data_IF_417482628234
#
_entry.id   IF_417482628234
#
_cell.length_a   1.000
_cell.length_b   1.000
_cell.length_c   1.000
_cell.angle_alpha   90.00
_cell.angle_beta   90.00
_cell.angle_gamma   90.00
#
_symmetry.space_group_name_H-M   'P 1'
#
loop_
_entity.id
_entity.type
_entity.pdbx_description
1 polymer ?
#
# COMPACT_ATOMS: atom_id res chain seq x y z
N UNK A 1 11.95 52.01 -17.84
CA UNK A 1 11.17 52.45 -19.25
C UNK A 1 10.36 51.86 -19.54
N UNK A 2 10.12 50.40 -18.76
CA UNK A 2 8.65 49.91 -19.23
C UNK A 2 7.59 50.27 -18.07
N UNK A 3 8.04 50.78 -17.15
CA UNK A 3 6.77 51.27 -16.25
C UNK A 3 6.23 52.76 -16.93
N UNK A 4 6.98 53.63 -17.28
CA UNK A 4 7.14 54.68 -17.80
C UNK A 4 5.96 54.48 -19.03
N UNK A 5 5.69 53.41 -20.29
CA UNK A 5 4.95 53.05 -20.81
C UNK A 5 3.37 52.45 -20.56
N UNK A 6 3.65 51.52 -19.28
CA UNK A 6 2.32 51.55 -18.58
C UNK A 6 1.15 52.97 -18.23
N UNK A 7 1.81 53.50 -17.76
CA UNK A 7 1.41 55.06 -16.88
C UNK A 7 1.14 55.92 -17.95
N UNK A 8 1.67 56.21 -19.18
CA UNK A 8 1.35 56.81 -20.14
C UNK A 8 0.09 56.47 -20.97
N UNK A 9 -0.62 55.43 -21.18
CA UNK A 9 -1.56 54.70 -21.63
C UNK A 9 -2.98 54.57 -20.70
N UNK A 10 -3.81 55.78 -20.73
CA UNK A 10 -4.94 55.27 -20.08
C UNK A 10 -5.60 54.34 -20.64
N UNK A 11 -5.29 53.35 -21.69
CA UNK A 11 -6.74 52.33 -22.32
C UNK A 11 -5.77 50.84 -21.63
N UNK A 12 -4.32 51.11 -21.00
CA UNK A 12 -4.08 50.00 -20.27
C UNK A 12 -4.51 50.04 -18.72
N UNK A 13 -5.05 50.68 -18.11
CA UNK A 13 -5.44 50.90 -16.85
C UNK A 13 -7.10 50.87 -16.80
N UNK A 14 -7.58 50.15 -15.45
CA UNK A 14 -6.64 49.87 -14.23
C UNK A 14 -5.98 48.94 -14.36
N UNK A 15 -5.21 48.35 -13.60
CA UNK A 15 -3.48 47.43 -13.53
C UNK A 15 -3.50 47.56 -12.23
N UNK A 16 -3.35 45.79 -11.77
CA UNK A 16 -2.65 46.06 -10.76
C UNK A 16 -1.42 44.80 -10.60
N UNK A 17 -0.73 45.30 -9.74
CA UNK A 17 0.92 45.21 -9.75
C UNK A 17 1.48 44.28 -8.17
N UNK A 18 2.04 43.37 -8.40
CA UNK A 18 2.77 43.25 -6.27
C UNK A 18 4.10 43.55 -6.67
N UNK A 19 4.40 44.20 -5.92
CA UNK A 19 6.07 45.30 -5.63
C UNK A 19 6.28 44.39 -4.37
N UNK A 20 7.98 44.36 -4.33
CA UNK A 20 8.44 43.78 -2.70
C UNK A 20 9.84 44.93 -2.48
N UNK A 21 8.57 45.38 -1.06
CA UNK A 21 9.89 46.19 -0.51
C UNK A 21 10.23 46.12 0.95
N UNK A 22 11.65 45.94 0.80
CA UNK A 22 12.21 45.12 1.94
C UNK A 22 11.77 43.61 2.11
N UNK A 23 11.25 43.50 3.42
CA UNK A 23 10.54 41.70 3.42
C UNK A 23 8.98 41.97 3.19
N UNK A 24 8.14 42.93 2.84
CA UNK A 24 6.96 43.55 2.61
C UNK A 24 6.50 43.47 1.65
N UNK A 25 5.34 43.06 0.77
CA UNK A 25 4.90 42.55 -0.46
C UNK A 25 4.00 43.61 -0.66
N UNK A 26 3.62 44.71 -1.08
CA UNK A 26 2.70 45.37 -2.16
C UNK A 26 1.74 45.04 -2.80
N UNK A 27 0.81 45.58 -3.08
CA UNK A 27 -0.05 45.15 -3.94
C UNK A 27 -0.43 46.79 -4.48
N UNK A 28 -0.83 47.13 -5.38
CA UNK A 28 -0.15 48.33 -6.40
C UNK A 28 -1.88 48.59 -6.83
N UNK A 29 -2.37 49.48 -6.95
CA UNK A 29 -3.43 49.91 -8.02
C UNK A 29 -3.80 50.48 -8.68
N UNK A 30 -3.19 50.64 -9.62
CA UNK A 30 -3.07 52.04 -10.94
C UNK A 30 -4.85 51.98 -11.53
N UNK A 31 -5.20 53.13 -11.12
CA UNK A 31 -6.24 54.01 -12.40
C UNK A 31 -6.04 54.69 -12.73
N UNK A 32 -6.93 55.20 -13.92
CA UNK A 32 -6.76 56.31 -14.89
C UNK A 32 -7.79 57.61 -14.13
N UNK A 33 -7.25 58.63 -13.92
CA UNK A 33 -7.68 59.67 -13.36
C UNK A 33 -8.35 60.52 -14.39
N UNK A 34 -9.09 60.94 -14.75
CA UNK A 34 -9.68 61.75 -15.60
C UNK A 34 -10.17 63.40 -15.32
N UNK A 35 -10.35 64.41 -15.84
CA UNK A 35 -11.28 65.86 -15.37
C UNK A 35 -12.60 65.49 -15.80
N UNK A 36 -12.91 67.09 -15.75
CA UNK A 36 -14.25 66.69 -16.13
C UNK A 36 -15.04 67.15 -16.97
N UNK A 37 -14.19 66.78 -18.09
CA UNK A 37 -14.27 66.65 -19.89
C UNK A 37 -13.97 64.84 -19.68
N UNK A 38 -13.62 64.43 -19.33
CA UNK A 38 -13.04 63.10 -19.47
C UNK A 38 -11.73 63.11 -19.97
N UNK A 39 -11.08 64.00 -20.14
CA UNK A 39 -9.64 63.75 -21.02
C UNK A 39 -8.21 63.55 -19.68
N UNK A 40 -7.87 62.31 -20.05
CA UNK A 40 -6.87 61.36 -19.00
C UNK A 40 -5.88 62.55 -18.20
N UNK A 41 -5.86 62.60 -16.80
CA UNK A 41 -4.93 63.95 -16.26
C UNK A 41 -3.54 62.97 -15.86
N UNK A 42 -3.85 61.80 -15.24
CA UNK A 42 -2.56 60.55 -14.89
C UNK A 42 -2.89 59.72 -14.05
N UNK A 43 -2.21 58.56 -13.70
CA UNK A 43 -2.22 57.52 -12.63
C UNK A 43 -2.97 58.24 -11.55
N UNK A 44 -3.79 57.48 -10.57
CA UNK A 44 -3.64 57.24 -9.02
C UNK A 44 -3.16 55.78 -9.04
N UNK A 45 -2.66 55.78 -8.02
CA UNK A 45 -1.78 54.57 -7.42
C UNK A 45 -2.24 54.65 -5.98
N UNK A 46 -2.93 53.27 -5.43
CA UNK A 46 -3.56 53.09 -4.34
C UNK A 46 -2.55 51.22 -3.96
N UNK A 47 -2.38 51.09 -2.55
CA UNK A 47 -1.50 50.08 -2.50
C UNK A 47 -1.54 49.85 -1.22
N UNK A 48 -1.73 48.85 -0.70
CA UNK A 48 -1.64 47.88 0.40
C UNK A 48 -0.72 46.75 0.91
N UNK A 49 -0.23 46.61 2.15
CA UNK A 49 0.48 45.40 2.31
C UNK A 49 0.08 44.33 2.37
N UNK A 50 0.28 43.70 1.65
CA UNK A 50 0.28 41.82 1.36
C UNK A 50 0.69 40.77 2.04
N UNK A 51 1.85 41.00 2.87
CA UNK A 51 2.31 40.03 2.93
C UNK A 51 1.79 39.27 3.86
N UNK A 52 1.02 38.92 4.47
CA UNK A 52 0.35 37.86 5.37
C UNK A 52 0.11 37.71 4.53
N UNK A 53 -1.52 38.18 4.05
CA UNK A 53 -1.79 37.40 2.53
C UNK A 53 -1.35 36.40 1.91
N UNK A 54 -0.72 36.61 1.43
CA UNK A 54 0.29 35.86 0.25
C UNK A 54 0.75 34.78 0.91
N UNK A 55 1.62 35.05 2.46
CA UNK A 55 2.22 33.92 3.12
C UNK A 55 0.60 32.92 3.51
N UNK A 56 -0.12 33.54 3.91
CA UNK A 56 -1.33 32.51 3.83
C UNK A 56 -1.63 31.76 2.26
N UNK A 57 -1.75 32.45 1.87
CA UNK A 57 -2.49 31.64 0.52
C UNK A 57 -0.97 30.75 -0.24
N UNK A 58 -0.09 31.02 0.30
CA UNK A 58 1.49 30.22 -0.09
C UNK A 58 1.19 28.76 0.56
N UNK A 59 1.24 29.18 1.76
CA UNK A 59 0.33 28.03 2.73
C UNK A 59 -0.75 26.90 2.57
N UNK A 60 -2.03 28.01 2.47
CA UNK A 60 -2.64 27.00 1.48
C UNK A 60 -2.79 26.11 0.78
N UNK A 61 -2.11 26.83 -0.81
CA UNK A 61 -1.68 25.91 -1.49
C UNK A 61 -0.53 24.97 -1.47
N UNK A 62 0.19 25.16 -0.28
CA UNK A 62 0.85 23.96 -0.64
C UNK A 62 0.39 23.04 0.24
N UNK A 63 -0.18 22.58 1.32
CA UNK A 63 -1.51 21.98 2.29
C UNK A 63 -1.99 21.54 1.06
N UNK A 64 -3.11 22.29 0.14
CA UNK A 64 -3.45 21.52 -0.98
C UNK A 64 -2.79 20.87 -1.47
N UNK A 65 -1.77 20.94 -1.69
CA UNK A 65 -0.61 20.01 -2.78
C UNK A 65 -0.57 18.72 -2.56
N UNK A 66 0.11 18.74 -0.39
CA UNK A 66 -0.01 18.27 -0.19
C UNK A 66 -0.61 17.01 0.15
N UNK A 67 -2.16 17.80 0.32
CA UNK A 67 -3.77 16.88 0.45
C UNK A 67 -3.85 15.89 -0.51
N UNK A 68 -3.83 16.73 -1.43
CA UNK A 68 -3.47 16.57 -3.27
C UNK A 68 -2.99 14.85 -3.48
N UNK A 69 -1.81 15.28 -3.45
CA UNK A 69 -0.89 14.12 -3.30
C UNK A 69 -0.93 12.59 -2.28
N UNK A 70 -1.84 12.81 -1.46
CA UNK A 70 -2.30 11.77 -0.15
C UNK A 70 -3.79 11.40 -0.88
N UNK A 71 -4.70 12.13 -1.76
CA UNK A 71 -5.27 11.39 -2.30
C UNK A 71 -5.16 10.72 -3.72
N UNK A 72 -3.98 11.26 -4.59
CA UNK A 72 -4.07 10.41 -5.57
C UNK A 72 -3.34 8.67 -5.07
N UNK A 73 -2.67 8.66 -3.65
CA UNK A 73 -1.94 7.51 -3.54
C UNK A 73 -3.08 6.75 -2.62
N UNK A 74 -4.19 7.04 -2.01
CA UNK A 74 -4.88 6.17 -1.28
C UNK A 74 -6.42 6.66 -1.80
N UNK A 75 -7.56 5.53 -1.47
CA UNK A 75 -8.97 5.63 -1.10
C UNK A 75 -9.17 6.11 -0.01
N UNK A 76 -9.54 7.11 -0.09
CA UNK A 76 -10.02 8.68 1.10
C UNK A 76 -11.56 8.25 0.39
N UNK A 77 -12.20 8.38 1.82
CA UNK A 77 -13.51 8.81 2.10
C UNK A 77 -13.89 9.55 3.15
N UNK A 78 -14.74 10.21 3.43
CA UNK A 78 -15.19 10.79 4.57
C UNK A 78 -16.52 10.74 5.17
N UNK A 79 -17.26 10.85 6.71
CA UNK A 79 -18.09 10.75 6.74
C UNK A 79 -18.71 11.58 8.29
N UNK A 80 -19.93 12.00 8.50
CA UNK A 80 -20.18 12.65 9.70
C UNK A 80 -20.29 11.83 11.01
N UNK A 81 -20.08 12.12 11.74
CA UNK A 81 -19.62 11.35 13.34
C UNK A 81 -20.77 10.30 13.41
N UNK A 82 -22.15 10.09 13.11
CA UNK A 82 -23.21 9.29 12.95
C UNK A 82 -22.59 7.52 11.82
N UNK A 83 -21.22 7.56 11.06
CA UNK A 83 -20.93 7.64 9.83
C UNK A 83 -21.40 7.43 8.92
N UNK A 84 -22.57 8.63 8.62
CA UNK A 84 -23.49 8.88 7.17
C UNK A 84 -21.51 9.51 6.30
N UNK A 85 -21.99 8.95 5.20
CA UNK A 85 -20.77 9.21 4.01
C UNK A 85 -21.35 10.51 3.67
N UNK A 86 -20.37 11.59 3.44
CA UNK A 86 -20.02 12.71 2.72
C UNK A 86 -19.66 12.92 1.52
N UNK A 87 -18.37 12.48 1.22
CA UNK A 87 -17.70 12.55 0.03
C UNK A 87 -16.57 10.92 -0.10
N UNK A 88 -16.13 11.17 -1.20
CA UNK A 88 -15.42 9.57 -1.21
C UNK A 88 -14.56 9.99 -2.89
N UNK A 89 -13.14 9.58 -2.86
CA UNK A 89 -12.37 9.95 -4.20
C UNK A 89 -12.99 9.12 -4.97
N UNK A 90 -11.99 8.99 -6.24
CA UNK A 90 -12.35 8.03 -7.13
C UNK A 90 -11.69 6.73 -7.06
N UNK A 91 -10.55 7.20 -6.56
CA UNK A 91 -10.17 4.91 -5.94
C UNK A 91 -10.80 4.46 -4.85
N UNK A 92 -11.13 5.14 -4.14
CA UNK A 92 -12.24 4.73 -3.15
C UNK A 92 -13.79 4.02 -3.53
N UNK A 93 -14.19 4.87 -4.86
CA UNK A 93 -15.22 4.69 -5.53
C UNK A 93 -14.68 2.70 -6.38
N UNK A 94 -13.77 3.22 -6.76
CA UNK A 94 -13.13 2.15 -8.02
C UNK A 94 -12.78 0.75 -6.82
N UNK A 95 -12.29 0.87 -5.72
CA UNK A 95 -12.35 -0.35 -4.72
C UNK A 95 -13.22 -0.60 -4.40
N UNK A 96 -14.57 -0.02 -4.02
CA UNK A 96 -15.47 -0.78 -3.43
C UNK A 96 -16.93 -1.12 -4.96
N UNK A 97 -16.05 -0.91 -5.78
CA UNK A 97 -17.22 -0.73 -7.31
C UNK A 97 -18.75 0.24 -7.30
N UNK A 98 -18.78 1.43 -6.83
CA UNK A 98 -19.83 2.33 -6.00
C UNK A 98 -19.71 2.92 -7.06
N UNK A 99 -20.80 4.11 -7.50
CA UNK A 99 -20.72 5.55 -7.48
C UNK A 99 -20.85 6.41 -6.43
N UNK A 100 -20.43 7.79 -6.43
CA UNK A 100 -20.59 8.36 -5.32
C UNK A 100 -21.93 8.38 -5.20
N UNK A 101 -22.74 8.90 -5.94
CA UNK A 101 -24.37 9.14 -6.05
C UNK A 101 -25.22 8.25 -5.32
N UNK A 102 -24.39 7.11 -4.99
CA UNK A 102 -24.96 5.62 -5.23
C UNK A 102 -24.81 5.53 -3.21
N UNK A 103 -23.67 6.01 -2.83
CA UNK A 103 -22.86 6.14 -1.58
C UNK A 103 -23.06 6.93 -0.74
N UNK A 104 -23.15 8.37 -1.01
CA UNK A 104 -23.49 9.80 -0.52
C UNK A 104 -24.52 9.86 0.36
N UNK A 105 -24.51 9.84 1.86
CA UNK A 105 -25.61 9.90 2.52
C UNK A 105 -25.90 8.60 2.91
N UNK A 106 -25.47 7.52 2.64
CA UNK A 106 -25.74 6.20 2.67
C UNK A 106 -24.84 6.34 4.07
N UNK A 107 -25.03 5.01 4.79
CA UNK A 107 -24.17 4.84 6.03
C UNK A 107 -23.04 4.24 6.01
N UNK A 108 -21.38 4.01 6.08
CA UNK A 108 -20.39 3.22 6.39
C UNK A 108 -20.57 1.89 6.40
N UNK A 109 -21.77 1.26 7.41
CA UNK A 109 -22.60 -0.35 7.77
C UNK A 109 -22.41 -0.93 6.34
N UNK A 110 -23.08 0.44 5.13
CA UNK A 110 -23.03 -0.87 3.92
C UNK A 110 -21.89 -1.39 3.41
N UNK A 111 -20.40 -0.92 3.73
CA UNK A 111 -19.51 -1.74 3.33
C UNK A 111 -18.88 -2.38 4.64
N UNK A 112 -19.62 -3.58 5.28
CA UNK A 112 -19.37 -4.32 6.33
C UNK A 112 -20.45 -5.71 6.39
N UNK A 113 -20.11 -6.81 6.96
CA UNK A 113 -20.94 -8.19 6.91
C UNK A 113 -22.04 -7.59 7.66
N UNK A 114 -23.34 -7.96 7.78
CA UNK A 114 -24.19 -8.08 8.26
C UNK A 114 -24.10 -8.56 9.79
N UNK A 115 -23.29 -9.34 10.10
CA UNK A 115 -22.78 -9.87 11.48
C UNK A 115 -21.84 -9.12 12.01
N UNK A 116 -21.25 -8.04 11.01
CA UNK A 116 -20.69 -7.53 11.51
C UNK A 116 -20.75 -5.86 12.14
N UNK A 117 -21.90 -5.45 11.59
CA UNK A 117 -22.89 -4.27 11.50
C UNK A 117 -23.95 -4.43 12.83
N UNK A 118 -24.30 -5.53 13.22
CA UNK A 118 -24.87 -5.65 14.27
C UNK A 118 -23.72 -6.06 15.53
N UNK A 119 -22.45 -6.51 15.62
CA UNK A 119 -21.60 -6.15 16.67
C UNK A 119 -21.61 -5.32 17.58
N UNK A 120 -20.69 -5.68 18.86
CA UNK A 120 -20.45 -4.44 20.00
C UNK A 120 -19.25 -3.88 19.62
N UNK A 121 -18.14 -4.52 18.68
CA UNK A 121 -16.70 -3.91 18.03
C UNK A 121 -17.49 -2.84 17.18
N UNK A 122 -18.39 -3.20 16.27
CA UNK A 122 -18.85 -2.02 15.30
C UNK A 122 -19.17 -0.88 16.50
N UNK A 123 -20.06 -0.96 17.35
CA UNK A 123 -20.41 0.35 17.66
C UNK A 123 -19.31 0.53 18.55
N UNK A 124 -18.80 0.14 19.52
CA UNK A 124 -17.30 0.77 20.05
C UNK A 124 -16.53 1.77 18.92
N UNK A 125 -15.98 0.73 17.91
CA UNK A 125 -15.22 1.38 16.89
C UNK A 125 -15.70 2.82 16.65
N UNK A 126 -17.18 3.54 16.15
CA UNK A 126 -17.23 4.48 16.21
C UNK A 126 -18.06 5.72 17.06
N UNK A 127 -17.84 4.93 18.59
CA UNK A 127 -17.48 5.44 20.12
C UNK A 127 -16.23 6.00 20.09
N UNK A 128 -15.37 5.12 19.86
CA UNK A 128 -14.25 5.54 19.61
C UNK A 128 -13.51 7.16 18.83
N UNK A 129 -13.64 6.57 17.46
CA UNK A 129 -13.65 7.37 16.46
C UNK A 129 -14.51 9.12 17.32
N UNK A 130 -15.48 8.98 17.51
CA UNK A 130 -16.08 10.09 17.93
C UNK A 130 -15.40 9.98 19.33
N UNK A 131 -14.85 9.83 20.19
CA UNK A 131 -14.03 10.24 21.18
C UNK A 131 -12.36 11.02 20.65
N UNK A 132 -12.50 11.21 19.63
CA UNK A 132 -11.00 11.56 18.83
C UNK A 132 -10.14 10.37 18.49
N UNK A 133 -10.44 9.35 18.93
CA UNK A 133 -9.39 8.26 19.04
C UNK A 133 -9.01 7.93 16.78
N UNK A 134 -7.98 7.46 16.67
CA UNK A 134 -7.98 7.63 15.93
C UNK A 134 -7.53 5.72 15.51
N UNK A 135 -8.51 5.11 14.41
CA UNK A 135 -8.02 3.44 14.34
C UNK A 135 -7.76 3.07 13.12
N UNK A 136 -6.60 2.39 13.36
CA UNK A 136 -5.79 2.00 12.19
C UNK A 136 -5.83 -0.01 12.44
N UNK A 137 -5.56 -0.17 10.98
CA UNK A 137 -5.44 -1.82 10.89
C UNK A 137 -5.79 -2.64 9.42
N UNK A 138 -6.00 -3.47 9.53
CA UNK A 138 -6.71 -3.99 8.40
C UNK A 138 -7.78 -4.30 8.43
N UNK A 139 -8.92 -4.22 7.90
CA UNK A 139 -10.65 -4.59 7.42
C UNK A 139 -10.60 -5.04 6.66
N UNK A 140 -11.39 -6.36 6.88
CA UNK A 140 -12.34 -6.82 5.66
C UNK A 140 -13.56 -5.93 5.47
N UNK A 141 -13.97 -5.54 3.90
CA UNK A 141 -15.22 -4.95 3.40
C UNK A 141 -15.78 -5.85 2.59
N UNK A 142 -16.86 -5.22 2.11
CA UNK A 142 -17.67 -6.11 1.11
C UNK A 142 -18.53 -4.89 0.13
N UNK A 143 -17.80 -4.95 -1.12
CA UNK A 143 -18.13 -4.08 -1.96
C UNK A 143 -19.30 -4.32 -2.67
N UNK A 144 -20.04 -3.38 -3.88
CA UNK A 144 -21.42 -3.78 -4.55
C UNK A 144 -21.33 -4.92 -5.04
N UNK A 145 -20.56 -5.91 -5.70
CA UNK A 145 -20.57 -7.04 -6.66
C UNK A 145 -20.67 -8.32 -5.41
N UNK A 146 -20.75 -8.07 -3.88
CA UNK A 146 -20.80 -9.12 -2.89
C UNK A 146 -19.10 -9.35 -2.64
N UNK A 147 -18.40 -9.09 -3.25
CA UNK A 147 -16.89 -9.66 -3.26
C UNK A 147 -16.67 -8.82 -1.52
N UNK A 148 -15.52 -9.97 -0.81
CA UNK A 148 -14.86 -9.34 0.10
C UNK A 148 -13.50 -8.85 -0.66
N UNK A 149 -13.66 -7.60 -0.14
CA UNK A 149 -12.14 -6.67 -0.20
C UNK A 149 -11.29 -6.80 1.02
N UNK A 150 -10.32 -6.49 0.98
CA UNK A 150 -9.10 -6.10 2.62
C UNK A 150 -8.84 -5.15 1.88
N UNK A 151 -8.61 -4.20 3.16
CA UNK A 151 -7.91 -2.64 3.11
C UNK A 151 -6.67 -2.34 4.16
N UNK A 152 -6.27 -1.82 4.09
CA UNK A 152 -5.01 -1.42 5.15
C UNK A 152 -5.47 -0.28 5.33
N UNK A 153 -6.15 0.35 6.51
CA UNK A 153 -7.03 1.95 6.85
C UNK A 153 -6.60 2.43 7.99
N UNK A 154 -6.47 3.71 8.25
CA UNK A 154 -7.09 4.50 8.66
C UNK A 154 -8.17 5.68 8.79
N UNK A 155 -8.61 5.71 10.56
CA UNK A 155 -9.85 6.50 10.15
C UNK A 155 -9.16 7.64 11.07
N UNK A 156 -9.71 8.74 10.58
CA UNK A 156 -8.99 9.67 11.34
C UNK A 156 -9.98 10.80 11.68
N UNK A 157 -10.10 10.82 12.93
CA UNK A 157 -11.37 11.81 13.64
C UNK A 157 -10.47 13.12 13.33
N UNK A 158 -11.48 14.13 12.34
CA UNK A 158 -10.90 15.56 11.89
C UNK A 158 -11.89 16.28 12.94
N UNK A 159 -10.85 17.34 13.53
CA UNK A 159 -10.99 18.46 14.29
C UNK A 159 -10.79 19.79 14.34
N UNK A 160 -12.17 20.67 14.47
CA UNK A 160 -11.81 21.60 14.25
C UNK A 160 -11.06 22.60 14.89
N UNK A 161 -11.17 24.24 14.78
CA UNK A 161 -10.47 25.39 15.68
C UNK A 161 -10.53 25.15 17.47
N UNK A 162 -11.64 24.71 17.40
CA UNK A 162 -12.17 24.73 19.57
C UNK A 162 -11.73 23.11 20.07
N UNK A 163 -11.13 22.39 18.78
CA UNK A 163 -10.54 20.83 19.26
C UNK A 163 -11.95 19.80 19.21
N UNK A 164 -13.13 20.67 18.51
CA UNK A 164 -14.29 19.39 18.60
C UNK A 164 -13.78 18.45 17.65
N UNK A 165 -14.70 16.98 17.41
CA UNK A 165 -14.18 15.91 16.44
C UNK A 165 -15.87 16.85 15.74
N UNK A 166 -15.16 16.64 14.33
CA UNK A 166 -16.37 17.36 13.51
C UNK A 166 -16.64 16.39 12.11
N UNK A 167 -15.63 15.81 11.84
CA UNK A 167 -15.81 14.55 10.97
C UNK A 167 -14.99 13.49 10.75
N UNK A 168 -14.79 12.35 10.50
CA UNK A 168 -13.99 11.28 10.17
C UNK A 168 -13.60 10.95 8.61
N UNK A 169 -12.02 11.34 8.58
CA UNK A 169 -11.21 10.83 7.08
C UNK A 169 -10.73 9.44 7.20
N UNK A 170 -11.29 8.97 6.19
CA UNK A 170 -10.80 7.01 5.87
C UNK A 170 -9.91 7.32 4.98
N UNK A 171 -8.68 7.48 5.06
CA UNK A 171 -7.43 6.86 4.04
C UNK A 171 -7.03 4.96 3.97
N UNK A 172 -7.63 4.51 3.24
CA UNK A 172 -7.13 2.95 2.89
C UNK A 172 -6.34 3.16 1.75
N UNK A 173 -6.01 1.81 1.45
CA UNK A 173 -4.67 1.30 0.83
C UNK A 173 -5.86 -0.30 0.51
N UNK A 174 -5.75 -0.83 -0.89
CA UNK A 174 -6.51 -1.68 -0.93
C UNK A 174 -5.02 -3.08 -0.79
N UNK A 175 -5.30 -4.14 -0.23
CA UNK A 175 -4.59 -5.41 -0.38
C UNK A 175 -4.66 -6.34 -0.16
N UNK A 176 -6.38 -6.41 -1.43
CA UNK A 176 -6.95 -7.90 -1.84
C UNK A 176 -6.16 -8.69 -2.42
N UNK A 177 -4.92 -8.42 -3.10
CA UNK A 177 -4.42 -8.82 -4.06
C UNK A 177 -3.08 -9.70 -2.86
N UNK A 178 -2.59 -9.16 -2.04
CA UNK A 178 -1.87 -9.80 -1.03
C UNK A 178 -2.27 -10.40 0.13
N UNK A 179 -3.41 -10.34 0.75
CA UNK A 179 -3.96 -11.12 1.18
C UNK A 179 -4.48 -12.55 0.50
N UNK A 180 -4.84 -12.44 -0.93
CA UNK A 180 -5.26 -13.64 -1.39
C UNK A 180 -3.87 -14.59 -1.81
N UNK A 181 -2.75 -13.95 -2.19
CA UNK A 181 -1.22 -14.27 -2.10
C UNK A 181 -0.54 -14.98 -1.25
N UNK A 182 -0.73 -14.06 0.01
CA UNK A 182 -0.23 -14.94 1.64
C UNK A 182 -1.36 -15.72 1.64
N UNK A 183 -2.68 -15.97 1.62
CA UNK A 183 -3.26 -17.35 2.11
C UNK A 183 -3.25 -18.07 0.79
N UNK A 184 -3.13 -18.27 -0.20
CA UNK A 184 -1.95 -19.24 -1.14
C UNK A 184 -0.99 -20.18 -0.99
N UNK A 185 -0.25 -18.88 -0.89
CA UNK A 185 1.45 -19.56 -0.17
C UNK A 185 1.01 -20.37 1.32
N UNK A 186 0.30 -20.13 2.09
CA UNK A 186 0.16 -20.90 3.28
C UNK A 186 -0.82 -22.14 2.92
N UNK A 187 -1.39 -21.69 2.16
CA UNK A 187 -2.51 -22.98 1.73
C UNK A 187 -1.48 -24.11 1.37
N UNK A 188 -0.41 -24.21 0.15
CA UNK A 188 0.47 -24.65 -0.28
C UNK A 188 1.56 -25.47 0.76
N UNK A 189 2.02 -24.31 1.42
CA UNK A 189 2.57 -24.40 2.78
C UNK A 189 2.17 -25.71 3.32
N UNK A 190 0.58 -25.29 3.66
CA UNK A 190 -0.27 -26.38 4.59
C UNK A 190 -0.10 -27.81 3.87
N UNK A 191 -0.41 -28.01 2.69
CA UNK A 191 -0.42 -28.89 1.30
C UNK A 191 0.88 -29.58 1.67
N UNK A 192 1.68 -29.36 1.52
CA UNK A 192 3.55 -29.89 1.37
C UNK A 192 3.36 -30.46 2.67
N UNK A 193 3.13 -29.69 4.12
CA UNK A 193 3.67 -29.95 5.65
C UNK A 193 2.73 -31.18 5.81
N UNK A 194 1.29 -31.57 4.84
CA UNK A 194 0.12 -32.60 5.54
C UNK A 194 0.61 -34.08 4.30
N UNK A 195 1.67 -33.48 3.12
CA UNK A 195 1.78 -34.87 2.55
C UNK A 195 2.04 -35.85 2.92
N UNK A 196 1.54 -37.01 2.87
CA UNK A 196 2.36 -37.94 3.46
C UNK A 196 3.86 -38.77 2.78
N UNK A 197 4.03 -38.38 1.69
CA UNK A 197 4.91 -38.24 0.76
C UNK A 197 6.04 -37.76 1.51
N UNK A 198 7.41 -38.47 1.63
CA UNK A 198 8.44 -37.74 1.77
C UNK A 198 8.63 -36.36 1.11
N UNK A 199 8.92 -35.34 0.97
CA UNK A 199 9.38 -33.96 -0.22
C UNK A 199 10.66 -33.51 1.01
N UNK A 200 11.99 -33.55 -0.10
CA UNK A 200 12.68 -32.33 0.55
C UNK A 200 12.82 -31.41 -0.20
N UNK A 201 13.74 -30.30 -0.09
CA UNK A 201 14.21 -29.21 -1.22
C UNK A 201 15.58 -28.52 -0.83
N UNK A 202 16.40 -28.98 -1.50
CA UNK A 202 17.94 -28.18 -1.79
C UNK A 202 17.48 -26.47 -2.50
N UNK A 203 18.56 -25.56 -2.03
CA UNK A 203 18.95 -24.69 -3.22
C UNK A 203 19.75 -24.57 -4.27
N UNK A 204 20.20 -23.60 -5.33
CA UNK A 204 20.95 -23.85 -6.16
C UNK A 204 22.31 -24.42 -5.82
N UNK A 205 23.24 -23.94 -4.28
CA UNK A 205 23.95 -24.31 -3.71
C UNK A 205 23.92 -26.12 -3.60
N UNK A 206 23.17 -26.33 -3.72
CA UNK A 206 22.66 -27.83 -3.07
C UNK A 206 22.49 -27.83 -1.64
N UNK A 207 22.18 -27.04 -0.81
CA UNK A 207 21.99 -27.21 0.46
C UNK A 207 20.16 -27.19 0.94
N UNK A 208 20.44 -28.19 1.89
CA UNK A 208 18.97 -28.66 2.51
C UNK A 208 18.28 -27.33 2.97
N UNK A 209 17.25 -26.95 2.15
CA UNK A 209 16.20 -25.64 2.80
C UNK A 209 15.04 -25.94 3.37
N UNK A 210 14.62 -27.24 2.96
CA UNK A 210 13.31 -27.77 3.31
C UNK A 210 13.38 -29.08 3.67
N UNK A 211 12.17 -29.93 4.53
CA UNK A 211 12.07 -31.03 4.83
C UNK A 211 10.57 -31.43 5.34
N UNK A 212 9.69 -31.70 4.49
CA UNK A 212 8.24 -31.97 5.42
C UNK A 212 8.15 -33.07 6.34
N UNK A 213 6.96 -32.99 7.49
CA UNK A 213 7.40 -33.68 8.46
C UNK A 213 7.32 -35.53 8.01
N UNK A 214 6.77 -36.37 6.78
CA UNK A 214 6.98 -37.53 6.52
C UNK A 214 8.28 -37.59 6.39
N UNK A 215 9.33 -36.67 5.05
CA UNK A 215 11.02 -36.71 5.72
C UNK A 215 11.18 -37.05 6.55
N UNK A 216 10.93 -36.03 7.34
CA UNK A 216 11.65 -35.71 9.18
C UNK A 216 11.34 -37.76 9.17
N UNK A 217 9.90 -38.20 9.45
CA UNK A 217 9.90 -38.87 9.98
C UNK A 217 10.32 -40.64 9.43
N UNK A 218 10.69 -40.71 7.58
CA UNK A 218 11.00 -41.76 7.47
C UNK A 218 12.22 -41.69 7.78
N UNK A 219 12.94 -40.53 7.24
CA UNK A 219 14.63 -40.57 7.82
C UNK A 219 14.92 -40.51 9.30
N UNK A 220 14.04 -40.42 10.27
CA UNK A 220 13.88 -40.71 12.05
C UNK A 220 14.00 -42.12 12.04
N UNK A 221 13.49 -43.05 10.88
CA UNK A 221 13.35 -44.63 11.06
C UNK A 221 14.56 -45.09 10.38
N UNK A 222 15.59 -44.26 10.31
CA UNK A 222 17.37 -44.79 9.35
C UNK A 222 18.47 -43.92 10.18
N UNK A 223 18.22 -43.40 11.13
CA UNK A 223 18.75 -42.47 11.95
C UNK A 223 20.38 -42.80 12.08
N UNK A 224 20.12 -43.87 12.35
CA UNK A 224 21.44 -44.86 12.98
C UNK A 224 22.11 -44.75 11.61
N UNK A 225 21.99 -44.81 10.41
CA UNK A 225 23.18 -44.44 9.00
C UNK A 225 22.76 -43.45 8.49
N UNK A 226 22.51 -42.13 8.99
CA UNK A 226 22.72 -40.96 8.40
C UNK A 226 24.09 -40.03 9.17
N UNK A 227 24.53 -39.48 8.51
CA UNK A 227 25.69 -38.54 9.04
C UNK A 227 26.02 -37.53 9.76
N UNK A 228 24.68 -37.33 10.31
CA UNK A 228 23.77 -36.01 10.95
C UNK A 228 22.64 -36.37 11.27
N UNK A 229 22.23 -36.01 12.42
CA UNK A 229 21.25 -36.26 13.08
C UNK A 229 19.93 -35.13 12.48
N UNK A 230 18.58 -36.12 12.29
CA UNK A 230 17.50 -35.24 11.19
C UNK A 230 17.27 -33.96 11.49
N UNK A 231 17.03 -33.69 12.92
CA UNK A 231 17.37 -32.22 13.14
C UNK A 231 18.08 -31.47 13.12
N UNK A 232 19.20 -31.43 12.35
CA UNK A 232 20.21 -30.79 12.29
C UNK A 232 20.49 -31.21 10.25
N UNK A 233 19.97 -31.93 9.95
CA UNK A 233 20.02 -31.98 8.77
C UNK A 233 19.71 -30.67 7.45
N UNK A 234 18.56 -29.21 7.61
CA UNK A 234 18.50 -28.26 7.31
C UNK A 234 20.17 -27.47 7.78
N UNK A 235 19.99 -27.03 6.33
CA UNK A 235 21.23 -26.33 5.94
C UNK A 235 22.39 -27.11 5.55
N UNK A 236 22.39 -28.15 5.80
CA UNK A 236 23.59 -29.21 5.46
C UNK A 236 23.39 -28.99 3.88
N UNK A 237 25.26 -29.41 3.35
CA UNK A 237 25.23 -29.64 1.75
C UNK A 237 24.46 -31.25 1.40
N UNK A 238 23.91 -31.55 0.99
CA UNK A 238 23.06 -32.96 -0.06
C UNK A 238 24.71 -33.81 -0.08
N UNK A 239 25.76 -33.21 -0.06
CA UNK A 239 27.10 -34.22 -0.25
C UNK A 239 27.00 -34.81 0.41
N UNK A 240 26.24 -34.63 2.34
CA UNK A 240 26.50 -35.53 3.19
C UNK A 240 26.04 -37.23 2.94
N UNK A 241 25.39 -36.97 2.63
CA UNK A 241 24.73 -37.95 1.83
C UNK A 241 24.90 -39.43 0.88
N UNK A 242 26.12 -38.46 0.41
CA UNK A 242 26.81 -39.36 -1.18
C UNK A 242 28.37 -39.18 -0.68
N UNK A 243 28.47 -40.77 -0.95
CA UNK A 243 29.94 -40.73 -1.68
C UNK A 243 30.65 -40.27 -2.51
N UNK A 244 30.14 -39.88 -3.48
CA UNK A 244 30.87 -39.31 -4.46
C UNK A 244 29.78 -37.94 -4.81
N UNK A 245 30.03 -37.09 -4.41
CA UNK A 245 29.16 -35.26 -4.32
C UNK A 245 29.69 -35.38 -5.55
N UNK A 246 30.93 -35.09 -5.91
CA UNK A 246 31.09 -34.76 -7.35
C UNK A 246 29.97 -34.64 -8.48
N UNK A 247 29.57 -36.18 -8.42
CA UNK A 247 28.74 -36.81 -9.65
C UNK A 247 27.13 -35.82 -9.44
N UNK A 248 26.87 -35.97 -8.04
CA UNK A 248 25.27 -35.63 -7.70
C UNK A 248 25.58 -33.56 -8.38
N UNK A 249 26.79 -33.04 -7.36
CA UNK A 249 26.69 -32.18 -8.27
C UNK A 249 26.64 -31.12 -9.73
N UNK A 250 27.29 -32.33 -10.35
CA UNK A 250 26.98 -32.15 -11.63
C UNK A 250 25.85 -32.55 -12.57
N UNK A 251 25.20 -33.49 -11.77
CA UNK A 251 23.72 -34.00 -11.93
C UNK A 251 22.50 -33.11 -11.56
N UNK A 252 22.48 -32.51 -10.05
CA UNK A 252 21.56 -31.62 -9.83
C UNK A 252 21.75 -30.11 -10.05
N UNK A 253 23.09 -29.40 -10.44
CA UNK A 253 23.67 -27.80 -10.74
C UNK A 253 23.00 -27.35 -12.21
N UNK A 254 22.27 -28.52 -13.16
CA UNK A 254 22.22 -28.19 -14.24
C UNK A 254 20.27 -28.61 -14.39
N UNK A 255 19.44 -27.99 -14.24
CA UNK A 255 17.98 -28.22 -14.33
C UNK A 255 17.66 -28.95 -15.71
N UNK A 256 18.36 -29.17 -16.58
CA UNK A 256 18.09 -29.73 -18.06
C UNK A 256 18.60 -31.52 -17.99
N UNK A 257 18.87 -31.71 -17.02
CA UNK A 257 18.88 -33.42 -16.21
C UNK A 257 18.24 -33.86 -15.47
N UNK A 258 17.13 -32.67 -15.34
CA UNK A 258 15.95 -33.49 -14.34
C UNK A 258 14.66 -33.21 -15.04
N UNK A 259 13.63 -34.23 -14.90
CA UNK A 259 13.46 -34.72 -13.68
C UNK A 259 14.98 -36.40 -14.00
N UNK A 260 15.19 -36.45 -12.66
CA UNK A 260 16.31 -37.60 -12.08
C UNK A 260 15.17 -38.83 -11.32
N UNK A 261 15.29 -39.75 -11.59
CA UNK A 261 14.80 -40.97 -10.82
C UNK A 261 16.28 -41.93 -10.16
N UNK A 262 16.64 -42.25 -8.89
CA UNK A 262 17.53 -42.75 -8.29
C UNK A 262 17.37 -43.76 -7.28
N UNK A 263 17.80 -44.58 -7.13
CA UNK A 263 17.99 -45.57 -6.14
C UNK A 263 19.00 -45.45 -5.14
N UNK A 264 18.92 -45.35 -4.07
CA UNK A 264 19.93 -45.37 -3.18
C UNK A 264 19.55 -46.55 -1.56
N UNK A 265 20.92 -47.17 -1.44
CA UNK A 265 20.81 -47.98 -0.72
C UNK A 265 21.51 -47.05 0.83
N UNK A 266 20.53 -46.89 1.61
CA UNK A 266 20.74 -46.32 3.45
C UNK A 266 20.80 -47.71 4.15
N UNK A 267 21.76 -47.90 4.65
CA UNK A 267 21.96 -49.19 5.62
C UNK A 267 21.05 -50.42 4.71
N UNK A 268 20.20 -50.99 5.41
CA UNK A 268 19.33 -52.35 4.95
C UNK A 268 18.24 -51.47 4.52
N UNK A 269 17.72 -50.52 3.81
CA UNK A 269 17.13 -49.36 3.69
C UNK A 269 17.50 -49.20 1.70
N UNK A 270 16.36 -49.65 1.01
CA UNK A 270 16.30 -48.94 -0.34
C UNK A 270 15.38 -47.69 -0.76
N UNK A 271 15.84 -46.42 -0.89
CA UNK A 271 14.95 -45.51 -1.20
C UNK A 271 14.85 -45.19 -2.45
N UNK A 272 13.65 -44.34 -2.92
CA UNK A 272 13.73 -44.38 -4.54
C UNK A 272 13.40 -42.84 -4.55
N UNK A 273 14.47 -42.15 -5.34
CA UNK A 273 14.21 -41.22 -5.48
C UNK A 273 14.12 -40.39 -6.42
N UNK A 274 12.94 -39.18 -6.45
CA UNK A 274 12.21 -38.69 -7.60
C UNK A 274 12.90 -37.11 -7.54
N UNK A 275 13.64 -36.72 -8.20
CA UNK A 275 14.01 -35.11 -8.05
C UNK A 275 13.67 -34.49 -9.21
N UNK A 276 13.31 -33.41 -9.22
CA UNK A 276 13.05 -32.33 -9.93
C UNK A 276 13.29 -30.83 -10.20
N UNK A 277 13.19 -30.07 -11.14
CA UNK A 277 13.85 -28.67 -10.80
C UNK A 277 12.75 -27.93 -10.46
N UNK A 278 13.46 -26.91 -9.49
CA UNK A 278 12.53 -25.57 -8.91
C UNK A 278 12.93 -24.58 -10.24
N UNK A 279 11.77 -24.04 -10.40
CA UNK A 279 12.21 -22.56 -11.22
C UNK A 279 11.54 -21.48 -10.73
N UNK A 280 11.74 -20.49 -10.59
CA UNK A 280 11.42 -18.90 -10.33
C UNK A 280 10.51 -18.55 -11.11
N UNK A 281 9.68 -17.78 -11.07
CA UNK A 281 8.51 -17.18 -12.11
C UNK A 281 9.28 -16.28 -13.23
N UNK A 282 10.18 -16.36 -12.78
CA UNK A 282 11.74 -15.42 -14.16
C UNK A 282 12.33 -16.72 -14.85
N UNK A 283 11.98 -18.10 -14.48
CA UNK A 283 12.74 -19.11 -15.16
C UNK A 283 13.95 -19.53 -14.66
N UNK A 284 14.33 -18.69 -13.55
CA UNK A 284 15.87 -19.33 -12.83
C UNK A 284 15.68 -20.93 -11.69
N UNK A 285 16.67 -21.06 -12.31
CA UNK A 285 17.05 -22.15 -11.21
C UNK A 285 16.95 -22.05 -9.86
N UNK A 286 16.22 -22.41 -9.25
CA UNK A 286 16.14 -22.19 -7.48
C UNK A 286 16.91 -23.24 -7.30
N UNK A 287 16.65 -24.84 -7.36
CA UNK A 287 17.40 -25.69 -6.94
C UNK A 287 16.24 -27.20 -7.20
N UNK A 288 16.88 -28.52 -6.62
CA UNK A 288 16.30 -29.28 -6.91
C UNK A 288 15.19 -29.63 -5.48
#
# INVERSE_FOLDING_TARGET
>A
AHQRGIVGNPSSLPRTARIKIGPEIAELLITAVNDAKGRYIGPMVTWDIITEKVATEEKNADLAGQMSAVHATNAVIEFKLDGTIVDANPAFLQTVGYTLEEIRGRHHSMFVSESHRKSAEYRDFWNRLNAGEAMTGEFQRVGKSGNTIYIHAIYAPIRDARGSVTKVVKFAQDITSAVHAREEAFRVQQMMQNMPSPVMMANSKLELVYMNPASTQALGKVQKYLPRPVDKLIGESIDIFHKQPEHQRRLLSDPSNLPHRARIALGPEMLELNVSAIVSESGEYIGP
#
